data_IF_973713940825
#
_entry.id   IF_973713940825
#
_cell.length_a   1.000
_cell.length_b   1.000
_cell.length_c   1.000
_cell.angle_alpha   90.00
_cell.angle_beta   90.00
_cell.angle_gamma   90.00
#
_symmetry.space_group_name_H-M   'P 1'
#
loop_
_entity.id
_entity.type
_entity.pdbx_description
1 polymer ?
#
# COMPACT_ATOMS: atom_id res chain seq x y z
N UNK A 1 -49.47 14.55 -9.61
CA UNK A 1 -48.48 14.24 -8.31
C UNK A 1 -48.76 15.84 -7.63
N UNK A 2 -48.84 16.09 -6.60
CA UNK A 2 -48.65 17.29 -6.05
C UNK A 2 -46.92 16.96 -5.22
N UNK A 3 -46.12 18.33 -6.20
CA UNK A 3 -44.59 18.72 -5.94
C UNK A 3 -44.17 17.99 -4.51
N UNK A 4 -44.95 18.28 -3.71
CA UNK A 4 -44.16 17.72 -2.52
C UNK A 4 -44.18 16.33 -2.39
N UNK A 5 -44.94 15.32 -2.77
CA UNK A 5 -44.60 14.13 -3.12
C UNK A 5 -43.35 14.05 -3.68
N UNK A 6 -43.22 14.17 -5.30
CA UNK A 6 -41.42 14.60 -5.74
C UNK A 6 -40.54 14.68 -5.23
N UNK A 7 -40.60 15.71 -4.68
CA UNK A 7 -39.53 16.31 -3.41
C UNK A 7 -39.22 15.29 -2.47
N UNK A 8 -39.88 14.75 -1.71
CA UNK A 8 -40.18 13.84 -0.78
C UNK A 8 -39.63 11.96 -1.59
N UNK A 9 -40.17 12.26 -2.29
CA UNK A 9 -39.52 10.71 -2.86
C UNK A 9 -37.77 11.55 -3.68
N UNK A 10 -37.48 12.34 -4.08
CA UNK A 10 -36.13 12.57 -4.66
C UNK A 10 -35.23 12.82 -3.78
N UNK A 11 -36.11 13.06 -2.05
CA UNK A 11 -34.77 13.29 -0.93
C UNK A 11 -34.57 11.61 -0.55
N UNK A 12 -35.68 10.85 -0.46
CA UNK A 12 -35.90 9.63 -0.21
C UNK A 12 -34.41 8.87 -0.65
N UNK A 13 -34.91 8.82 -2.23
CA UNK A 13 -34.08 8.22 -3.36
C UNK A 13 -32.47 8.82 -2.61
N UNK A 14 -32.06 9.68 -2.56
CA UNK A 14 -30.54 10.72 -2.50
C UNK A 14 -30.35 10.25 -1.65
N UNK A 15 -30.87 10.15 -0.13
CA UNK A 15 -30.26 9.72 0.95
C UNK A 15 -30.15 7.75 1.03
N UNK A 16 -30.99 7.31 0.15
CA UNK A 16 -30.84 5.83 -0.03
C UNK A 16 -29.72 5.22 -1.08
N UNK A 17 -29.22 6.53 -1.94
CA UNK A 17 -27.76 6.44 -2.53
C UNK A 17 -26.99 6.71 -1.68
N UNK A 18 -27.10 7.89 -1.03
CA UNK A 18 -25.86 8.00 0.48
C UNK A 18 -25.45 6.72 0.81
N UNK A 19 -26.57 5.89 2.00
CA UNK A 19 -26.48 5.23 2.66
C UNK A 19 -25.80 3.62 1.85
N UNK A 20 -26.41 3.47 0.59
CA UNK A 20 -25.62 2.10 -0.07
C UNK A 20 -24.05 2.45 -0.59
N UNK A 21 -23.73 3.67 -0.81
CA UNK A 21 -22.56 4.27 -1.03
C UNK A 21 -21.68 3.98 0.03
N UNK A 22 -22.24 4.65 1.15
CA UNK A 22 -21.34 4.37 2.63
C UNK A 22 -21.13 2.27 2.73
N UNK A 23 -22.71 1.93 2.69
CA UNK A 23 -22.32 0.43 2.90
C UNK A 23 -21.38 -0.24 2.05
N UNK A 24 -21.40 0.15 0.86
CA UNK A 24 -20.91 -0.33 -0.02
C UNK A 24 -18.59 0.18 -0.27
N UNK A 25 -18.64 0.61 1.05
CA UNK A 25 -17.34 1.49 1.44
C UNK A 25 -16.85 2.22 0.01
N UNK A 26 -17.48 2.49 -0.66
CA UNK A 26 -17.37 2.93 -2.08
C UNK A 26 -16.47 4.93 -1.70
N UNK A 27 -16.85 5.40 -0.11
CA UNK A 27 -16.29 6.45 -0.01
C UNK A 27 -14.34 5.90 1.04
N UNK A 28 -14.70 4.66 1.39
CA UNK A 28 -13.00 3.84 1.81
C UNK A 28 -12.34 3.38 1.09
N UNK A 29 -12.67 3.30 -0.42
CA UNK A 29 -11.28 2.88 -1.39
C UNK A 29 -9.96 3.70 -1.30
N UNK A 30 -10.44 4.82 -0.80
CA UNK A 30 -9.18 6.50 -1.53
C UNK A 30 -8.21 6.53 -0.13
N UNK A 31 -8.84 6.17 1.11
CA UNK A 31 -8.36 7.15 2.19
C UNK A 31 -8.11 5.76 3.54
N UNK A 32 -8.24 4.60 3.73
CA UNK A 32 -8.58 4.09 4.44
C UNK A 32 -7.63 2.51 4.35
N UNK A 33 -6.64 2.22 3.69
CA UNK A 33 -5.97 0.82 3.61
C UNK A 33 -4.36 2.02 2.95
N UNK A 34 -4.33 2.53 4.20
CA UNK A 34 -2.70 3.24 4.02
C UNK A 34 -1.75 3.26 5.10
N UNK A 35 -2.72 2.25 6.36
CA UNK A 35 -2.23 2.32 7.65
C UNK A 35 -1.49 1.47 8.23
N UNK A 36 -1.65 0.07 7.44
CA UNK A 36 -0.90 -1.22 7.58
C UNK A 36 -0.35 -2.30 7.18
N UNK A 37 0.78 -1.34 6.36
CA UNK A 37 1.75 -2.08 5.37
C UNK A 37 3.11 -2.45 6.68
N UNK A 38 2.48 -3.64 7.29
CA UNK A 38 3.29 -4.57 8.32
C UNK A 38 4.99 -4.67 7.96
N UNK A 39 5.74 -3.70 8.57
CA UNK A 39 6.95 -3.18 8.51
C UNK A 39 7.51 -4.78 8.94
N UNK A 40 7.91 -5.44 7.86
CA UNK A 40 8.54 -6.96 8.53
C UNK A 40 9.65 -6.37 8.58
N UNK A 41 10.80 -6.42 9.63
CA UNK A 41 12.21 -6.54 9.49
C UNK A 41 12.87 -7.57 9.12
N UNK A 42 13.70 -7.78 7.75
CA UNK A 42 14.53 -8.64 7.80
C UNK A 42 15.16 -9.82 8.43
N UNK A 43 14.95 -10.86 8.14
CA UNK A 43 16.09 -11.61 9.13
C UNK A 43 17.46 -11.66 9.22
N UNK A 44 18.37 -12.29 10.43
CA UNK A 44 19.57 -11.76 10.84
C UNK A 44 20.11 -12.67 9.70
N UNK A 45 20.11 -13.94 9.02
CA UNK A 45 19.99 -14.57 7.77
C UNK A 45 19.78 -14.45 6.44
N UNK A 46 19.42 -13.08 6.38
CA UNK A 46 18.13 -12.83 5.28
C UNK A 46 18.96 -12.94 3.54
N UNK A 47 18.05 -13.58 3.02
CA UNK A 47 18.84 -13.88 1.37
C UNK A 47 18.73 -12.65 0.58
N UNK A 48 19.47 -12.87 -0.41
CA UNK A 48 18.85 -11.93 -2.05
C UNK A 48 18.05 -11.57 -2.17
N UNK A 49 17.14 -12.90 -1.95
CA UNK A 49 15.44 -12.88 -2.49
C UNK A 49 14.59 -12.27 -1.40
N UNK A 50 15.05 -12.40 -0.20
CA UNK A 50 14.81 -11.25 1.27
C UNK A 50 13.91 -10.26 0.37
N UNK A 51 15.35 -9.67 -0.09
CA UNK A 51 15.27 -8.03 -0.91
C UNK A 51 14.47 -8.01 -1.37
N UNK A 52 13.82 -8.74 -2.16
CA UNK A 52 12.54 -8.24 -3.56
C UNK A 52 12.01 -8.24 -2.24
N UNK A 53 10.99 -8.88 -1.92
CA UNK A 53 9.97 -8.77 -1.03
C UNK A 53 9.93 -7.09 -0.10
N UNK A 54 11.29 -6.82 0.28
CA UNK A 54 11.11 -5.51 0.76
C UNK A 54 10.12 -4.21 0.92
N UNK A 55 9.13 -4.27 1.81
CA UNK A 55 8.45 -2.85 1.80
C UNK A 55 9.11 -2.06 2.64
N UNK A 56 8.81 -0.48 2.11
CA UNK A 56 8.74 0.52 2.78
C UNK A 56 7.99 1.21 2.97
N UNK A 57 7.90 1.69 4.30
CA UNK A 57 6.29 2.07 4.97
C UNK A 57 6.51 3.85 3.96
N UNK A 58 5.45 4.39 3.25
CA UNK A 58 5.79 5.96 3.17
C UNK A 58 5.73 7.14 4.30
N UNK A 59 6.37 7.70 4.61
CA UNK A 59 6.07 8.93 5.74
C UNK A 59 6.04 9.93 5.56
N UNK A 60 5.76 10.85 5.82
CA UNK A 60 5.73 12.23 5.48
C UNK A 60 6.75 12.92 5.57
N UNK A 61 7.85 12.76 6.03
CA UNK A 61 8.98 12.89 5.66
C UNK A 61 10.24 11.77 5.66
N UNK A 62 10.88 11.33 4.70
CA UNK A 62 11.64 10.56 4.44
C UNK A 62 12.81 10.96 3.30
N UNK A 63 13.70 9.55 3.15
CA UNK A 63 14.21 9.30 1.65
C UNK A 63 13.32 9.03 0.41
N UNK A 64 13.69 9.45 -0.48
CA UNK A 64 13.38 9.33 -2.05
C UNK A 64 13.79 7.68 -2.17
N UNK A 65 12.33 7.59 -2.73
CA UNK A 65 12.13 6.22 -3.39
C UNK A 65 13.20 5.58 -4.19
N UNK A 66 13.26 6.87 -5.07
CA UNK A 66 14.09 6.35 -6.18
C UNK A 66 15.54 6.12 -5.69
N UNK A 67 15.94 7.01 -4.73
CA UNK A 67 17.53 6.95 -4.25
C UNK A 67 17.42 5.32 -3.03
N UNK A 68 16.41 5.04 -2.31
CA UNK A 68 16.46 3.74 -1.72
C UNK A 68 16.48 2.65 -2.56
N UNK A 69 15.45 2.66 -3.54
CA UNK A 69 15.64 1.84 -4.45
C UNK A 69 17.22 1.50 -5.32
N UNK A 70 17.55 2.00 -5.50
CA UNK A 70 18.75 2.75 -6.49
C UNK A 70 20.20 1.92 -5.02
N UNK A 71 20.02 1.63 -4.10
CA UNK A 71 20.59 1.43 -2.61
C UNK A 71 20.42 0.20 -2.36
N UNK A 72 19.38 -0.45 -2.47
CA UNK A 72 18.66 -1.62 -2.29
C UNK A 72 19.42 -2.39 -3.80
N UNK A 73 18.97 -2.15 -4.46
CA UNK A 73 19.67 -2.74 -5.86
C UNK A 73 21.31 -3.10 -5.72
N UNK A 74 22.01 -1.86 -5.74
CA UNK A 74 23.39 -2.16 -5.19
C UNK A 74 24.08 -3.15 -4.34
N UNK A 75 23.18 -2.99 -2.62
CA UNK A 75 22.95 -4.08 -1.71
C UNK A 75 23.11 -5.37 -2.36
N UNK A 76 22.11 -5.38 -3.30
CA UNK A 76 21.83 -6.77 -3.36
C UNK A 76 22.70 -7.75 -4.50
N UNK A 77 23.25 -6.53 -5.70
CA UNK A 77 24.08 -7.35 -6.50
C UNK A 77 25.24 -7.28 -5.52
N UNK A 78 25.44 -7.07 -4.38
CA UNK A 78 26.94 -7.33 -3.84
C UNK A 78 26.55 -8.19 -2.72
N UNK A 79 25.50 -8.82 -2.43
CA UNK A 79 25.58 -10.06 -1.64
C UNK A 79 25.86 -11.00 -2.84
N UNK A 80 24.72 -11.10 -4.19
CA UNK A 80 24.93 -12.26 -4.93
C UNK A 80 26.17 -12.44 -5.49
N UNK A 81 27.08 -11.75 -5.53
CA UNK A 81 28.47 -11.54 -5.70
C UNK A 81 29.45 -12.01 -4.30
N UNK A 82 28.84 -11.82 -3.21
CA UNK A 82 29.81 -12.37 -1.69
C UNK A 82 29.20 -14.16 -1.79
N UNK A 83 27.88 -13.86 -2.22
CA UNK A 83 27.50 -15.30 -2.18
C UNK A 83 27.88 -16.56 -2.94
N UNK A 84 27.76 -16.53 -4.26
CA UNK A 84 28.37 -17.05 -5.27
C UNK A 84 30.15 -17.08 -5.02
N UNK A 85 30.82 -16.29 -4.48
CA UNK A 85 32.10 -16.63 -4.00
C UNK A 85 32.38 -17.25 -3.00
N UNK A 86 31.76 -17.40 -1.89
CA UNK A 86 31.68 -18.49 -0.76
C UNK A 86 31.10 -19.81 -1.31
N UNK A 87 30.61 -19.97 -1.66
CA UNK A 87 30.20 -21.51 -2.77
C UNK A 87 31.14 -21.79 -3.29
N UNK A 88 32.21 -21.29 -3.73
CA UNK A 88 33.15 -21.60 -4.76
C UNK A 88 34.51 -21.86 -4.04
N UNK A 89 34.36 -22.00 -2.64
CA UNK A 89 35.60 -22.18 -1.48
C UNK A 89 35.25 -23.59 -0.80
#
# INVERSE_FOLDING_TARGET
>A
MPLWIVIGVAAAIFVLVIVLAATFNVFSAESAEETEADWQPLPQDFTPEDLEGLSFRPALRGYRMEDVDSAVTALRTRITELEAAREQQ
#
